data_IF_871921892274
#
_entry.id   IF_871921892274
#
_cell.length_a   1.000
_cell.length_b   1.000
_cell.length_c   1.000
_cell.angle_alpha   90.00
_cell.angle_beta   90.00
_cell.angle_gamma   90.00
#
_symmetry.space_group_name_H-M   'P 1'
#
loop_
_entity.id
_entity.type
_entity.pdbx_description
1 polymer ?
#
# COMPACT_ATOMS: atom_id res chain seq x y z
N UNK A 1 10.82 -3.10 -3.93
CA UNK A 1 12.06 -2.82 -4.75
C UNK A 1 12.54 -3.96 -5.17
N UNK A 2 13.11 -5.04 -4.95
CA UNK A 2 13.97 -6.01 -5.86
C UNK A 2 13.11 -6.41 -7.03
N UNK A 3 12.06 -6.65 -7.20
CA UNK A 3 11.07 -7.41 -8.16
C UNK A 3 10.75 -6.00 -8.99
N UNK A 4 11.29 -4.84 -8.87
CA UNK A 4 10.82 -4.06 -9.90
C UNK A 4 12.37 -3.53 -10.68
N UNK A 5 13.29 -3.25 -9.59
CA UNK A 5 14.61 -3.21 -10.15
C UNK A 5 14.89 -4.94 -10.46
N UNK A 6 14.95 -5.81 -10.51
CA UNK A 6 14.92 -6.99 -11.17
C UNK A 6 14.48 -6.91 -13.07
N UNK A 7 13.35 -6.60 -13.15
CA UNK A 7 12.99 -5.53 -15.01
C UNK A 7 13.34 -4.84 -15.24
N UNK A 8 14.19 -4.23 -14.62
CA UNK A 8 15.08 -2.64 -15.17
C UNK A 8 13.65 -1.67 -14.79
N UNK A 9 12.86 -1.11 -13.85
CA UNK A 9 12.48 -0.02 -13.66
C UNK A 9 12.95 0.57 -12.47
N UNK A 10 12.73 1.57 -12.64
CA UNK A 10 13.21 2.90 -11.87
C UNK A 10 12.19 3.01 -10.70
N UNK A 11 12.88 2.93 -9.43
CA UNK A 11 12.20 2.75 -8.11
C UNK A 11 12.50 4.38 -7.75
N UNK A 12 11.71 5.10 -6.87
CA UNK A 12 12.13 6.07 -5.62
C UNK A 12 10.89 6.13 -4.52
N UNK A 13 11.68 6.52 -3.64
CA UNK A 13 11.54 5.91 -2.32
C UNK A 13 10.62 7.68 -1.88
N UNK A 14 9.20 7.40 -1.04
CA UNK A 14 8.84 8.86 -0.32
C UNK A 14 8.63 8.42 0.90
N UNK A 15 8.42 9.20 2.13
CA UNK A 15 7.21 9.17 2.75
C UNK A 15 7.03 10.35 3.92
N UNK A 16 6.14 10.07 4.62
CA UNK A 16 5.53 11.01 5.55
C UNK A 16 6.54 12.00 6.27
N UNK A 17 7.20 12.90 6.62
CA UNK A 17 8.08 14.11 6.80
C UNK A 17 8.00 14.39 8.42
N UNK A 18 6.84 13.32 9.33
CA UNK A 18 6.04 13.70 11.01
C UNK A 18 6.50 12.27 11.82
N UNK A 19 6.41 12.73 12.70
CA UNK A 19 6.85 11.16 13.90
C UNK A 19 5.70 10.37 13.48
N UNK A 20 6.08 9.01 14.36
CA UNK A 20 5.38 8.19 14.04
C UNK A 20 4.27 8.18 15.05
N UNK A 21 2.94 8.21 14.91
CA UNK A 21 2.00 8.13 15.74
C UNK A 21 2.42 7.00 16.99
N UNK A 22 3.01 5.90 16.86
CA UNK A 22 3.64 4.94 17.69
C UNK A 22 4.64 3.86 17.86
N UNK A 23 5.74 4.24 18.36
CA UNK A 23 6.72 3.41 18.34
C UNK A 23 6.90 1.96 19.07
N UNK A 24 6.50 1.09 17.67
CA UNK A 24 6.54 0.10 19.03
C UNK A 24 8.00 -1.01 19.20
N UNK A 25 8.47 -1.77 20.54
CA UNK A 25 9.07 -2.28 20.33
C UNK A 25 8.54 -3.89 19.74
N UNK A 26 9.18 -4.31 18.60
CA UNK A 26 8.78 -5.35 18.16
C UNK A 26 9.21 -6.95 18.78
N UNK A 27 10.21 -6.94 19.53
CA UNK A 27 10.27 -7.94 20.72
C UNK A 27 9.08 -8.37 21.33
N UNK A 28 8.54 -6.98 22.10
CA UNK A 28 7.43 -7.61 23.33
C UNK A 28 6.43 -7.01 22.89
N UNK A 29 6.16 -6.31 21.27
CA UNK A 29 5.00 -5.93 20.61
C UNK A 29 4.49 -4.70 21.63
N UNK A 30 4.86 -3.77 22.34
CA UNK A 30 4.20 -2.73 23.14
C UNK A 30 4.64 -1.42 22.62
N UNK A 31 4.11 -0.55 22.91
CA UNK A 31 4.56 1.14 22.84
C UNK A 31 5.66 0.88 23.68
N UNK A 32 6.51 1.56 23.32
CA UNK A 32 7.72 2.87 23.52
C UNK A 32 7.43 3.93 24.16
N UNK A 33 8.07 4.64 25.04
CA UNK A 33 8.06 6.63 25.22
C UNK A 33 9.16 7.06 24.05
N UNK A 34 9.80 6.61 22.87
CA UNK A 34 10.74 6.90 22.14
C UNK A 34 9.42 7.72 21.34
N UNK A 35 10.26 8.76 20.37
CA UNK A 35 10.05 9.35 19.19
C UNK A 35 10.91 8.85 18.47
N UNK A 36 10.08 8.81 16.98
CA UNK A 36 10.74 8.35 15.41
C UNK A 36 9.91 9.58 14.63
N UNK A 37 10.95 9.85 13.65
CA UNK A 37 9.97 10.53 12.28
C UNK A 37 9.93 9.41 11.21
N UNK A 38 8.96 8.98 10.70
CA UNK A 38 8.69 8.03 9.71
C UNK A 38 9.48 7.93 8.73
N UNK A 39 10.26 9.50 8.09
CA UNK A 39 10.76 9.57 6.83
C UNK A 39 12.37 9.32 7.16
N UNK A 40 12.84 9.88 8.51
CA UNK A 40 14.07 8.85 8.66
C UNK A 40 14.07 7.41 9.04
N UNK A 41 13.20 6.65 9.66
CA UNK A 41 12.92 5.06 9.62
C UNK A 41 12.83 4.65 8.43
N UNK A 42 12.38 5.19 8.26
CA UNK A 42 11.86 4.99 6.14
C UNK A 42 13.16 4.71 5.45
N UNK A 43 13.62 5.56 5.79
CA UNK A 43 15.24 6.00 4.75
C UNK A 43 16.49 4.98 5.26
N UNK A 44 16.42 4.05 5.89
CA UNK A 44 16.78 3.18 6.20
C UNK A 44 16.72 2.16 5.39
N UNK A 45 15.25 1.62 5.00
CA UNK A 45 15.53 0.95 3.96
C UNK A 45 16.03 1.37 2.65
N UNK A 46 15.90 2.56 2.29
CA UNK A 46 15.93 3.21 0.75
C UNK A 46 17.58 3.28 1.01
N UNK A 47 18.69 3.14 2.00
CA UNK A 47 19.83 3.60 1.92
C UNK A 47 19.64 4.92 2.08
N UNK A 48 18.63 6.03 2.49
CA UNK A 48 19.16 7.80 2.64
C UNK A 48 18.78 8.03 1.61
N UNK A 49 18.62 7.39 0.25
CA UNK A 49 17.51 7.80 -1.44
C UNK A 49 15.74 8.24 -0.80
N UNK A 50 15.32 8.80 -0.07
CA UNK A 50 14.05 9.10 0.01
C UNK A 50 13.79 10.61 0.43
N UNK A 51 12.71 10.87 -0.08
CA UNK A 51 11.69 12.22 -0.34
C UNK A 51 10.53 12.14 0.39
N UNK A 52 10.78 13.17 1.15
CA UNK A 52 9.19 13.85 1.58
C UNK A 52 8.10 13.76 0.76
N UNK A 53 6.63 13.18 1.35
CA UNK A 53 5.71 12.61 0.04
C UNK A 53 5.10 13.76 -0.39
N UNK A 54 5.55 14.78 0.39
CA UNK A 54 4.61 16.00 -0.17
C UNK A 54 5.27 16.52 -1.64
N UNK A 55 6.60 16.41 -1.57
CA UNK A 55 7.77 15.97 -3.01
C UNK A 55 7.25 15.22 -4.32
N UNK A 56 6.07 14.43 -3.82
CA UNK A 56 5.53 13.00 -5.11
C UNK A 56 4.88 13.84 -5.78
N UNK A 57 5.45 13.66 -7.09
CA UNK A 57 4.19 14.19 -8.29
C UNK A 57 3.84 13.40 -9.19
N UNK A 58 2.47 12.46 -8.93
CA UNK A 58 2.47 11.47 -9.73
C UNK A 58 2.14 11.11 -11.04
N UNK A 59 2.15 12.77 -12.22
CA UNK A 59 2.68 12.65 -13.23
C UNK A 59 3.79 12.23 -13.58
N UNK A 60 5.06 12.06 -12.74
CA UNK A 60 6.34 11.21 -13.26
C UNK A 60 6.45 10.08 -12.78
N UNK A 61 5.13 9.68 -12.77
CA UNK A 61 5.25 7.85 -12.00
C UNK A 61 4.03 7.21 -13.15
N UNK A 62 4.92 5.91 -13.69
CA UNK A 62 3.52 5.09 -14.26
C UNK A 62 2.84 4.59 -12.76
N UNK A 63 3.47 4.20 -11.74
CA UNK A 63 2.62 3.57 -10.21
C UNK A 63 3.42 4.10 -9.36
N UNK A 64 1.95 4.19 -7.94
CA UNK A 64 2.58 3.73 -6.71
C UNK A 64 2.41 3.17 -5.90
N UNK A 65 3.17 2.68 -5.05
CA UNK A 65 3.15 1.38 -4.21
C UNK A 65 3.14 1.53 -2.82
N UNK A 66 2.31 1.34 -2.21
CA UNK A 66 1.84 1.48 -0.92
C UNK A 66 2.62 -0.53 -0.58
N UNK A 67 3.56 -0.37 -0.15
CA UNK A 67 3.88 -2.07 0.59
C UNK A 67 3.66 -2.91 1.73
N UNK A 68 2.63 -1.82 2.41
CA UNK A 68 1.71 -2.12 3.41
C UNK A 68 2.91 -2.63 4.80
N UNK A 69 2.13 -3.45 5.57
CA UNK A 69 2.78 -3.39 7.31
C UNK A 69 1.99 -2.44 8.07
N UNK A 70 1.92 -2.72 9.50
CA UNK A 70 1.20 -2.21 10.01
C UNK A 70 1.28 -0.61 10.41
N UNK A 71 2.29 -0.25 10.32
CA UNK A 71 2.84 1.25 9.40
C UNK A 71 1.45 1.98 8.68
N UNK A 72 1.54 1.18 7.67
CA UNK A 72 0.51 1.87 6.62
C UNK A 72 -1.19 2.00 7.39
N UNK A 73 -1.38 1.45 8.07
CA UNK A 73 -2.46 1.77 8.63
C UNK A 73 -2.44 2.72 9.89
N UNK A 74 -1.49 2.97 10.67
CA UNK A 74 -1.61 3.14 11.80
C UNK A 74 -0.44 4.62 11.95
N UNK A 75 0.31 5.03 10.62
CA UNK A 75 1.22 6.13 10.44
C UNK A 75 0.54 6.85 8.88
N UNK A 76 0.10 5.82 7.71
CA UNK A 76 -0.62 6.96 6.48
C UNK A 76 -1.82 6.91 6.69
N UNK A 77 -2.79 6.48 7.95
CA UNK A 77 -4.13 6.84 8.68
C UNK A 77 -3.66 6.91 9.74
N UNK A 78 -5.37 6.95 10.20
CA UNK A 78 -5.80 6.60 12.25
C UNK A 78 -7.11 5.71 12.17
N UNK A 79 -7.59 5.16 13.11
CA UNK A 79 -8.56 4.70 13.24
C UNK A 79 -9.70 5.75 14.44
N UNK A 80 -10.65 6.27 13.30
CA UNK A 80 -11.26 6.77 14.62
C UNK A 80 -11.98 6.11 15.62
N UNK A 81 -12.12 6.03 16.70
CA UNK A 81 -12.62 5.07 17.27
C UNK A 81 -13.97 5.30 17.77
N UNK A 82 -15.11 6.34 17.42
CA UNK A 82 -16.33 6.28 17.61
C UNK A 82 -16.88 6.11 16.21
N UNK A 83 -16.35 6.20 15.12
CA UNK A 83 -16.66 6.31 13.87
C UNK A 83 -16.49 4.57 13.12
N UNK A 84 -15.63 4.02 13.57
CA UNK A 84 -14.86 2.45 13.49
C UNK A 84 -14.48 2.81 12.21
N UNK A 85 -14.47 4.19 11.79
CA UNK A 85 -13.81 4.40 10.01
C UNK A 85 -12.12 4.39 10.48
N UNK A 86 -11.52 3.90 9.37
CA UNK A 86 -10.22 4.62 8.55
C UNK A 86 -10.21 6.16 8.24
N UNK A 87 -9.55 6.94 8.71
CA UNK A 87 -9.23 7.87 8.18
C UNK A 87 -7.88 8.54 7.96
N UNK A 88 -8.12 8.67 6.39
CA UNK A 88 -6.50 8.81 6.05
C UNK A 88 -6.01 9.74 6.63
N UNK A 89 -4.73 10.24 6.53
CA UNK A 89 -3.96 11.60 6.50
C UNK A 89 -3.89 12.62 5.38
N UNK A 90 -3.71 13.81 5.49
CA UNK A 90 -4.56 14.75 4.83
C UNK A 90 -3.16 14.73 3.36
N UNK A 91 -1.74 14.39 4.19
CA UNK A 91 -1.29 14.62 2.56
C UNK A 91 -1.25 13.22 1.83
N UNK A 92 -2.06 11.75 2.35
CA UNK A 92 -1.45 10.84 1.85
C UNK A 92 -3.17 10.44 1.03
N UNK A 93 -4.38 11.30 1.86
CA UNK A 93 -5.69 11.23 0.79
C UNK A 93 -5.38 12.00 0.12
N UNK A 94 -4.86 13.25 0.06
CA UNK A 94 -4.46 14.63 -1.57
C UNK A 94 -3.74 13.62 -2.59
N UNK A 95 -2.40 12.98 -1.80
CA UNK A 95 -1.45 11.93 -3.11
C UNK A 95 -2.21 10.80 -3.54
N UNK A 96 -3.46 10.12 -3.13
CA UNK A 96 -4.22 9.33 -3.70
C UNK A 96 -5.00 10.04 -4.31
N UNK A 97 -5.29 10.72 -4.54
CA UNK A 97 -6.68 11.43 -5.13
C UNK A 97 -5.64 11.86 -6.35
N UNK A 98 -4.93 12.77 -6.41
CA UNK A 98 -4.12 13.59 -7.14
C UNK A 98 -3.60 12.00 -7.95
N UNK A 99 -3.15 10.87 -7.59
CA UNK A 99 -2.19 10.14 -8.02
C UNK A 99 -3.73 9.32 -9.45
N UNK A 100 -4.61 9.60 -8.61
CA UNK A 100 -6.64 8.47 -9.32
C UNK A 100 -5.96 9.71 -10.43
N UNK A 101 -6.33 10.57 -9.88
CA UNK A 101 -6.90 12.17 -11.29
C UNK A 101 -5.62 11.96 -12.44
N UNK A 102 -4.42 11.39 -12.22
CA UNK A 102 -3.27 11.29 -13.17
C UNK A 102 -3.08 10.32 -14.08
N UNK A 103 -4.22 9.46 -13.35
CA UNK A 103 -4.11 8.14 -14.24
C UNK A 103 -2.99 7.44 -13.45
N UNK A 104 -2.04 7.71 -12.67
CA UNK A 104 -0.92 6.41 -12.04
C UNK A 104 -1.34 5.76 -11.66
N UNK A 105 -1.05 4.08 -11.99
CA UNK A 105 -1.66 3.12 -11.21
C UNK A 105 -1.58 3.52 -9.73
N UNK A 106 -2.14 2.99 -8.94
CA UNK A 106 -2.47 2.97 -7.13
C UNK A 106 -1.88 0.98 -7.32
N UNK A 107 -0.99 1.10 -6.08
CA UNK A 107 -0.28 -0.59 -6.39
C UNK A 107 -0.45 -0.68 -4.60
N UNK A 108 -1.11 -1.61 -4.31
CA UNK A 108 -1.35 -1.96 -2.91
C UNK A 108 -0.97 -3.30 -2.50
N UNK A 109 0.08 -3.07 -1.17
CA UNK A 109 0.54 -5.08 -0.75
C UNK A 109 -0.17 -5.34 0.79
N UNK A 110 -0.25 -6.14 0.93
CA UNK A 110 -0.82 -6.85 2.20
C UNK A 110 -2.09 -6.22 2.90
N UNK A 111 -1.58 -5.59 4.42
CA UNK A 111 -2.98 -4.86 4.62
C UNK A 111 -3.20 -3.30 3.76
N UNK A 112 -2.02 -3.01 3.50
CA UNK A 112 -2.18 -1.47 2.41
C UNK A 112 -3.88 -1.66 1.58
N UNK A 113 -3.93 -1.98 0.68
CA UNK A 113 -5.87 -1.73 0.58
C UNK A 113 -6.83 -1.53 0.86
N UNK A 114 -6.39 -1.41 2.96
CA UNK A 114 -7.73 -0.85 3.03
C UNK A 114 -7.85 0.45 3.14
N UNK A 115 -6.19 1.22 3.02
CA UNK A 115 -6.19 2.71 2.44
C UNK A 115 -7.34 3.30 1.85
N UNK A 116 -8.00 2.66 0.64
CA UNK A 116 -8.88 3.09 -0.25
C UNK A 116 -9.90 1.81 -0.41
N UNK A 117 -9.90 1.48 0.72
CA UNK A 117 -11.67 0.96 1.12
C UNK A 117 -13.15 1.25 0.38
N UNK A 118 -13.05 2.81 1.55
CA UNK A 118 -13.97 3.43 1.54
C UNK A 118 -13.74 5.52 0.47
N UNK A 119 -12.63 5.33 -0.18
CA UNK A 119 -11.89 6.24 -1.12
C UNK A 119 -13.15 6.45 -2.36
N UNK A 120 -13.59 5.26 -2.82
CA UNK A 120 -14.03 5.12 -3.89
C UNK A 120 -15.21 4.42 -3.59
N UNK A 121 -16.45 3.92 -5.17
CA UNK A 121 -17.15 3.36 -5.06
C UNK A 121 -16.76 2.25 -5.32
N UNK A 122 -17.25 1.23 -4.52
CA UNK A 122 -16.87 -0.23 -4.53
C UNK A 122 -15.44 -0.67 -5.46
N UNK A 123 -14.56 -0.28 -4.62
CA UNK A 123 -12.68 -0.61 -4.79
C UNK A 123 -12.96 -2.12 -4.83
N UNK A 124 -12.47 -2.71 -6.04
CA UNK A 124 -11.52 -4.22 -6.30
C UNK A 124 -10.70 -4.51 -5.70
N UNK A 125 -9.92 -5.57 -4.56
CA UNK A 125 -9.06 -5.36 -3.84
C UNK A 125 -9.23 -6.54 -3.61
N UNK A 126 -7.57 -7.29 -2.85
CA UNK A 126 -7.56 -8.70 -2.17
C UNK A 126 -6.45 -8.36 -0.78
N UNK A 127 -7.22 -9.74 0.38
CA UNK A 127 -6.56 -9.37 1.44
C UNK A 127 -5.76 -11.03 1.50
N UNK A 128 -5.76 -11.30 0.06
CA UNK A 128 -5.80 -13.27 0.35
C UNK A 128 -6.81 -13.93 0.46
N UNK A 129 -7.63 -14.50 1.67
CA UNK A 129 -8.76 -15.18 1.97
C UNK A 129 -9.62 -14.25 2.43
N UNK A 130 -10.63 -14.49 2.84
CA UNK A 130 -11.95 -13.74 3.73
C UNK A 130 -11.35 -13.57 5.48
N UNK A 131 -10.50 -12.78 5.75
CA UNK A 131 -9.81 -12.35 7.18
C UNK A 131 -10.40 -11.83 7.89
N UNK A 132 -10.15 -11.49 8.74
CA UNK A 132 -10.76 -9.71 9.36
C UNK A 132 -10.37 -9.04 8.55
N UNK A 133 -9.72 -8.48 8.53
CA UNK A 133 -9.25 -7.07 7.51
C UNK A 133 -9.80 -7.38 6.35
N UNK A 134 -9.99 -8.21 5.64
CA UNK A 134 -10.92 -8.94 4.72
C UNK A 134 -12.75 -8.33 4.58
N UNK A 135 -13.19 -8.48 5.63
CA UNK A 135 -14.42 -8.33 6.05
C UNK A 135 -14.67 -6.75 6.47
N UNK A 136 -13.52 -6.31 7.20
CA UNK A 136 -13.94 -4.74 7.20
C UNK A 136 -13.55 -4.44 6.68
N UNK A 137 -12.47 -4.12 5.22
CA UNK A 137 -12.63 -3.90 4.08
C UNK A 137 -14.69 -3.95 2.58
N UNK A 138 -14.63 -4.61 3.60
CA UNK A 138 -16.27 -5.40 2.49
C UNK A 138 -16.98 -3.69 3.70
N UNK A 139 -16.93 -4.00 5.00
CA UNK A 139 -17.94 -3.37 5.67
C UNK A 139 -17.89 -1.62 4.92
N UNK A 140 -16.80 -1.02 4.68
CA UNK A 140 -16.21 -0.07 4.04
C UNK A 140 -16.14 0.25 3.30
N UNK A 141 -16.95 -0.74 2.02
CA UNK A 141 -17.61 -0.63 0.89
C UNK A 141 -16.88 -1.24 -0.19
N UNK A 142 -15.60 -1.81 0.32
CA UNK A 142 -15.02 -2.57 -0.69
C UNK A 142 -15.65 -3.78 -1.08
N UNK A 143 -15.15 -4.28 -2.66
CA UNK A 143 -15.66 -5.62 -3.29
C UNK A 143 -13.91 -6.28 -2.92
N UNK A 144 -14.35 -7.19 -1.83
CA UNK A 144 -12.96 -7.87 -1.78
C UNK A 144 -13.27 -9.34 -2.69
N UNK A 145 -11.83 -9.71 -3.52
CA UNK A 145 -11.85 -10.96 -3.90
C UNK A 145 -10.59 -11.44 -3.26
N UNK A 146 -10.95 -13.31 -3.19
CA UNK A 146 -10.08 -13.85 -2.66
C UNK A 146 -9.01 -14.11 -3.79
N UNK A 147 -7.89 -14.06 -3.54
CA UNK A 147 -6.59 -14.57 -4.48
C UNK A 147 -5.59 -15.44 -3.60
N UNK A 148 -4.96 -16.60 -4.31
CA UNK A 148 -3.61 -16.96 -3.79
C UNK A 148 -2.38 -15.75 -3.57
N UNK A 149 -1.61 -16.48 -2.55
CA UNK A 149 -0.36 -15.80 -2.38
C UNK A 149 0.59 -15.31 -3.33
N UNK A 150 0.17 -15.71 -4.80
CA UNK A 150 0.94 -15.34 -6.29
C UNK A 150 -0.38 -14.77 -6.87
N UNK A 151 -1.20 -14.04 -6.75
CA UNK A 151 -2.10 -14.09 -7.46
C UNK A 151 -2.54 -12.49 -7.28
N UNK A 152 -3.12 -11.41 -8.44
CA UNK A 152 -3.17 -10.00 -7.95
C UNK A 152 -4.58 -9.82 -8.28
N UNK A 153 -5.36 -8.61 -7.68
CA UNK A 153 -6.19 -8.34 -7.92
C UNK A 153 -6.36 -7.07 -8.78
N UNK A 154 -7.07 -6.92 -9.88
CA UNK A 154 -6.84 -5.51 -10.80
C UNK A 154 -8.07 -5.29 -10.95
N UNK A 155 -8.48 -4.02 -10.39
CA UNK A 155 -9.56 -3.33 -10.49
C UNK A 155 -9.25 -2.15 -11.96
N UNK A 156 -9.74 -2.48 -12.92
CA UNK A 156 -9.28 -1.76 -14.29
C UNK A 156 -10.20 -0.70 -14.39
N UNK A 157 -11.64 -0.25 -13.89
CA UNK A 157 -11.87 0.83 -14.01
C UNK A 157 -11.09 2.00 -12.61
N UNK A 158 -10.83 1.61 -11.61
CA UNK A 158 -10.20 2.42 -10.64
C UNK A 158 -8.64 2.13 -10.51
N UNK A 159 -7.81 1.75 -12.04
CA UNK A 159 -6.60 1.67 -11.74
C UNK A 159 -6.12 1.70 -10.66
N UNK A 160 -6.75 0.28 -9.75
CA UNK A 160 -5.50 -0.30 -8.68
C UNK A 160 -5.79 -1.52 -9.02
N UNK A 161 -4.22 -2.21 -8.09
CA UNK A 161 -3.59 -3.69 -8.12
C UNK A 161 -3.72 -3.79 -6.87
N UNK A 162 -4.14 -4.84 -6.64
CA UNK A 162 -3.93 -5.56 -4.63
C UNK A 162 -3.10 -7.21 -5.08
N UNK A 163 -1.96 -7.12 -4.38
CA UNK A 163 -2.03 -8.50 -3.88
C UNK A 163 -1.78 -8.87 -2.09
N UNK A 164 -1.97 -9.98 -1.50
CA UNK A 164 -2.20 -10.14 -0.60
C UNK A 164 -0.41 -10.49 0.49
N UNK A 165 0.35 -10.31 -0.26
CA UNK A 165 1.54 -10.79 0.47
C UNK A 165 1.50 -11.10 1.54
N UNK A 166 1.69 -11.34 3.17
CA UNK A 166 1.69 -11.49 4.30
C UNK A 166 0.75 -11.45 4.96
N UNK A 167 -0.84 -11.02 4.33
CA UNK A 167 -1.96 -11.31 4.89
C UNK A 167 -1.89 -13.20 5.20
N UNK A 168 -1.63 -13.98 3.62
CA UNK A 168 -1.75 -15.37 3.64
C UNK A 168 -0.32 -15.74 3.70
N UNK A 169 0.71 -15.51 3.14
CA UNK A 169 2.12 -15.92 2.95
C UNK A 169 2.64 -16.17 4.25
N UNK A 170 2.92 -17.41 4.57
CA UNK A 170 3.72 -17.99 5.47
C UNK A 170 5.44 -17.80 5.53
N UNK A 171 6.57 -17.39 4.57
CA UNK A 171 7.27 -17.04 4.86
C UNK A 171 7.72 -15.98 3.46
N UNK A 172 8.98 -15.86 3.59
CA UNK A 172 9.71 -14.33 2.34
C UNK A 172 9.65 -14.94 1.29
N UNK A 173 9.40 -16.41 0.93
CA UNK A 173 9.50 -17.12 -0.36
C UNK A 173 8.59 -16.76 -1.20
N UNK A 174 7.07 -17.10 -0.27
CA UNK A 174 6.05 -16.81 -0.84
C UNK A 174 5.36 -15.75 -0.84
N UNK A 175 6.22 -14.58 -0.53
CA UNK A 175 5.58 -13.32 0.48
C UNK A 175 6.55 -12.19 -1.16
N UNK A 176 7.55 -13.20 -2.06
CA UNK A 176 8.69 -12.56 -3.06
C UNK A 176 7.55 -13.44 -4.34
N UNK A 177 6.60 -14.41 -4.06
CA UNK A 177 5.78 -14.89 -5.40
C UNK A 177 4.53 -13.50 -5.13
N UNK A 178 4.13 -12.76 -4.26
CA UNK A 178 3.08 -12.10 -4.19
C UNK A 178 3.81 -10.67 -4.85
N UNK A 179 4.93 -10.49 -4.31
CA UNK A 179 5.43 -9.07 -4.98
C UNK A 179 5.50 -9.12 -6.38
N UNK A 180 6.08 -10.38 -7.02
CA UNK A 180 5.89 -10.48 -8.27
C UNK A 180 4.87 -10.83 -9.14
N UNK A 181 3.78 -11.42 -8.65
CA UNK A 181 2.09 -11.46 -9.34
C UNK A 181 1.73 -9.52 -9.29
N UNK A 182 2.41 -8.69 -8.54
CA UNK A 182 2.12 -7.54 -8.34
C UNK A 182 3.19 -6.63 -9.65
N UNK A 183 3.94 -6.81 -9.72
CA UNK A 183 4.76 -6.55 -10.58
C UNK A 183 4.08 -6.67 -12.23
N UNK A 184 3.92 -8.26 -12.29
CA UNK A 184 3.19 -8.95 -13.84
C UNK A 184 2.12 -8.26 -13.68
N UNK A 185 1.26 -8.46 -13.41
CA UNK A 185 -0.42 -7.53 -13.12
C UNK A 185 0.21 -6.07 -13.84
N UNK A 186 1.18 -4.95 -12.90
CA UNK A 186 1.08 -3.45 -13.28
C UNK A 186 1.79 -3.90 -15.06
N UNK A 187 2.64 -4.42 -15.31
CA UNK A 187 3.10 -4.58 -16.52
C UNK A 187 2.40 -4.72 -17.65
N UNK A 188 1.41 -5.47 -17.45
CA UNK A 188 0.04 -6.37 -18.32
C UNK A 188 -0.49 -5.28 -18.38
N UNK A 189 -1.40 -4.53 -17.27
CA UNK A 189 -1.91 -3.59 -17.09
C UNK A 189 -1.74 -2.09 -17.71
N UNK A 190 -0.49 -2.01 -17.70
CA UNK A 190 -0.01 -0.71 -18.92
C UNK A 190 -0.04 -1.20 -19.96
N UNK A 191 0.88 -2.44 -20.46
CA UNK A 191 0.45 -2.74 -22.03
C UNK A 191 -0.63 -2.71 -22.46
N UNK A 192 -2.03 -3.17 -21.70
CA UNK A 192 -3.55 -2.72 -22.38
C UNK A 192 -3.70 -1.39 -22.45
N UNK A 193 -3.36 -0.43 -21.64
CA UNK A 193 -3.72 1.11 -21.43
C UNK A 193 -3.10 1.38 -22.04
N UNK A 194 -1.77 1.35 -23.14
CA UNK A 194 -1.38 2.05 -24.19
C UNK A 194 -1.73 1.80 -25.72
N UNK A 195 -2.53 0.47 -25.85
CA UNK A 195 -2.83 0.13 -27.17
C UNK A 195 -4.91 0.49 -27.25
#
# INVERSE_FOLDING_TARGET
TYCFEERGHSVHFYAPNRPQTQVIDHLSGKSTAEERNILSESARIARGQIHPIEKLNPISYDAIVFPGGMGAVTNLAYQDKELSKLILEPDVEDLIIRAHAANCTLCFMCIAPLLVAQMFKNPRMTFGDMNPIAKQAQELGANVVECKVDEACVDEELNIISVPAYMIAKNIVECMSSAKALVDALEKHMTKSRN
#
